data_IF_922122901431
#
_entry.id   IF_922122901431
#
_cell.length_a   1.000
_cell.length_b   1.000
_cell.length_c   1.000
_cell.angle_alpha   90.00
_cell.angle_beta   90.00
_cell.angle_gamma   90.00
#
_symmetry.space_group_name_H-M   'P 1'
#
loop_
_entity.id
_entity.type
_entity.pdbx_description
1 polymer ?
#
# COMPACT_ATOMS: atom_id res chain seq x y z
N UNK A 1 34.39 19.54 45.47
CA UNK A 1 32.85 20.38 44.13
C UNK A 1 33.87 19.94 42.89
N UNK A 2 32.72 19.47 42.25
CA UNK A 2 33.10 19.03 41.22
C UNK A 2 32.15 19.49 40.08
N UNK A 3 33.11 20.25 39.27
CA UNK A 3 32.55 21.53 37.80
C UNK A 3 31.81 20.05 37.69
N UNK A 4 30.39 20.27 36.74
CA UNK A 4 29.58 19.50 35.67
C UNK A 4 30.06 20.96 34.08
N UNK A 5 30.85 19.13 33.26
CA UNK A 5 30.89 20.24 32.11
C UNK A 5 29.37 20.02 31.07
N UNK A 6 29.83 21.84 31.10
CA UNK A 6 28.73 22.65 30.41
C UNK A 6 28.03 21.82 28.77
N UNK A 7 26.85 21.53 28.55
CA UNK A 7 26.71 21.06 27.27
C UNK A 7 27.15 21.77 26.47
N UNK A 8 27.72 21.45 25.57
CA UNK A 8 28.13 21.71 24.08
C UNK A 8 27.05 22.23 23.26
N UNK A 9 26.73 23.19 22.34
CA UNK A 9 25.65 22.82 21.54
C UNK A 9 26.34 22.60 20.38
N UNK A 10 25.74 21.56 20.04
CA UNK A 10 26.31 21.12 18.93
C UNK A 10 25.35 21.56 17.94
N UNK A 11 25.65 22.56 16.70
CA UNK A 11 25.04 22.92 15.14
C UNK A 11 25.21 21.66 14.20
N UNK A 12 24.36 20.61 14.38
CA UNK A 12 24.49 19.12 13.62
C UNK A 12 24.53 19.88 11.99
N UNK A 13 23.98 20.69 11.66
CA UNK A 13 23.76 20.94 9.91
C UNK A 13 25.39 21.79 9.61
N UNK A 14 25.91 22.47 10.77
CA UNK A 14 26.80 23.17 10.78
C UNK A 14 28.30 21.69 10.56
N UNK A 15 27.81 20.76 11.26
CA UNK A 15 29.23 19.69 11.40
C UNK A 15 28.86 18.86 10.26
N UNK A 16 27.83 18.37 9.76
CA UNK A 16 27.17 17.77 8.31
C UNK A 16 27.95 18.22 7.73
N UNK A 17 27.74 19.68 7.26
CA UNK A 17 28.43 20.57 5.57
C UNK A 17 30.09 20.27 6.12
N UNK A 18 30.70 20.32 7.37
CA UNK A 18 31.66 20.72 7.50
C UNK A 18 32.72 18.93 7.56
N UNK A 19 31.94 17.92 7.45
CA UNK A 19 32.34 16.48 7.34
C UNK A 19 32.37 16.09 5.71
N UNK A 20 31.11 16.87 5.36
CA UNK A 20 30.92 16.63 3.66
C UNK A 20 32.10 17.04 3.10
N UNK A 21 32.67 18.28 3.46
CA UNK A 21 33.67 19.34 2.57
C UNK A 21 34.95 18.44 3.07
N UNK A 22 35.68 18.21 3.95
CA UNK A 22 36.69 16.83 4.29
C UNK A 22 36.42 15.87 3.35
N UNK A 23 35.28 14.86 3.02
CA UNK A 23 35.09 14.33 1.97
C UNK A 23 35.36 14.43 0.60
N UNK A 24 35.25 16.28 0.07
CA UNK A 24 35.26 16.48 -1.17
C UNK A 24 33.82 16.86 -1.40
N UNK A 25 32.89 16.76 -0.72
CA UNK A 25 31.59 16.16 -1.30
C UNK A 25 30.63 18.00 -0.77
N UNK A 26 30.06 18.70 -1.52
CA UNK A 26 28.97 19.77 -0.62
C UNK A 26 27.77 19.64 -0.99
N UNK A 27 26.85 20.32 -0.25
CA UNK A 27 25.66 19.99 -0.43
C UNK A 27 25.28 20.92 -0.66
N UNK A 28 23.98 20.85 -1.94
CA UNK A 28 23.85 21.52 -2.62
C UNK A 28 22.42 22.67 -1.86
N UNK A 29 22.99 23.88 -1.61
CA UNK A 29 22.06 25.11 -0.83
C UNK A 29 21.12 25.69 -2.00
N UNK A 30 20.91 25.06 -3.43
CA UNK A 30 20.13 25.58 -4.10
C UNK A 30 18.62 25.46 -3.82
N UNK A 31 18.37 26.49 -3.16
CA UNK A 31 16.92 26.93 -3.20
C UNK A 31 16.46 27.37 -4.45
N UNK A 32 17.30 27.21 -5.68
CA UNK A 32 16.86 27.74 -7.26
C UNK A 32 15.84 26.53 -7.43
N UNK A 33 14.94 27.46 -7.82
CA UNK A 33 13.62 26.18 -8.45
C UNK A 33 14.65 26.04 -9.82
N UNK A 34 15.38 25.14 -9.63
CA UNK A 34 15.91 24.53 -11.49
C UNK A 34 15.71 23.06 -11.24
N UNK A 35 14.42 22.83 -11.05
CA UNK A 35 14.14 21.25 -11.19
C UNK A 35 14.41 20.49 -12.52
N UNK A 36 15.42 19.46 -12.40
CA UNK A 36 16.18 18.60 -12.70
C UNK A 36 15.06 18.06 -14.39
N UNK A 37 13.58 18.75 -14.38
CA UNK A 37 12.87 17.97 -15.32
C UNK A 37 11.55 19.15 -15.24
N UNK A 38 11.06 19.23 -16.49
CA UNK A 38 9.64 19.84 -16.59
C UNK A 38 8.65 19.08 -15.99
N UNK A 39 8.65 17.62 -15.85
CA UNK A 39 7.47 16.73 -14.92
C UNK A 39 7.74 16.96 -13.55
N UNK A 40 8.92 17.50 -13.20
CA UNK A 40 8.76 17.83 -11.36
C UNK A 40 8.58 19.21 -11.07
N UNK A 41 8.08 20.10 -11.73
CA UNK A 41 7.49 21.34 -11.15
C UNK A 41 6.39 21.42 -10.48
N UNK A 42 6.21 21.95 -9.86
CA UNK A 42 4.98 22.25 -8.44
C UNK A 42 4.47 22.71 -9.41
N UNK A 43 4.48 23.65 -10.36
CA UNK A 43 3.11 23.72 -11.00
C UNK A 43 2.33 22.71 -11.82
N UNK A 44 2.27 21.43 -11.93
CA UNK A 44 1.43 20.68 -12.59
C UNK A 44 0.34 20.26 -11.59
N UNK A 45 -0.91 21.21 -11.93
CA UNK A 45 -2.46 20.88 -11.64
C UNK A 45 -2.71 19.40 -12.11
N UNK A 46 -1.95 18.51 -11.07
CA UNK A 46 -2.41 17.23 -11.34
C UNK A 46 -4.09 16.97 -11.46
N UNK A 47 -4.44 16.75 -12.25
CA UNK A 47 -6.48 16.43 -12.33
C UNK A 47 -6.58 15.29 -11.09
N UNK A 48 -7.20 15.83 -10.22
CA UNK A 48 -7.84 14.75 -9.08
C UNK A 48 -7.95 13.63 -9.83
N UNK A 49 -7.28 12.38 -8.92
CA UNK A 49 -7.76 11.02 -9.55
C UNK A 49 -9.11 11.27 -9.30
N UNK A 50 -10.44 10.46 -10.61
CA UNK A 50 -11.98 10.51 -10.30
C UNK A 50 -11.84 9.95 -9.40
N UNK A 51 -12.55 10.45 -7.79
CA UNK A 51 -12.84 9.62 -7.05
C UNK A 51 -13.88 8.63 -7.17
N UNK A 52 -12.84 7.29 -7.28
CA UNK A 52 -13.34 5.75 -7.29
C UNK A 52 -14.22 5.81 -5.87
N UNK A 53 -14.61 6.41 -5.33
CA UNK A 53 -15.10 6.41 -3.92
C UNK A 53 -16.15 6.63 -3.96
N UNK A 54 -17.65 6.85 -4.40
CA UNK A 54 -18.72 7.19 -3.94
C UNK A 54 -18.88 6.26 -2.59
N UNK A 55 -18.88 7.30 -1.88
CA UNK A 55 -18.85 7.05 -0.22
C UNK A 55 -20.23 6.52 -0.18
N UNK A 56 -21.19 6.75 -0.60
CA UNK A 56 -22.51 6.26 -0.62
C UNK A 56 -23.34 5.08 -1.37
N UNK A 57 -21.46 3.90 -1.59
CA UNK A 57 -22.79 2.37 -1.94
C UNK A 57 -23.11 2.26 -0.51
N UNK A 58 -24.09 2.13 -0.21
CA UNK A 58 -24.90 0.99 0.74
C UNK A 58 -24.61 -0.04 0.58
N UNK A 59 -23.62 -0.94 0.59
CA UNK A 59 -23.36 -2.42 0.32
C UNK A 59 -24.51 -2.79 1.45
N UNK A 60 -25.71 -2.91 0.78
CA UNK A 60 -26.93 -4.50 1.31
C UNK A 60 -25.68 -5.36 2.18
N UNK A 61 -25.35 -5.31 3.12
CA UNK A 61 -24.10 -5.81 4.23
C UNK A 61 -25.58 -7.90 4.20
N UNK A 62 -25.75 -8.21 2.98
CA UNK A 62 -25.82 -9.56 3.77
C UNK A 62 -25.11 -10.36 4.60
N UNK A 63 -25.75 -10.60 5.78
CA UNK A 63 -25.54 -11.26 6.68
C UNK A 63 -25.00 -12.81 6.18
N UNK A 64 -23.72 -13.00 6.25
CA UNK A 64 -23.33 -14.43 6.01
C UNK A 64 -21.58 -14.40 7.06
N UNK A 65 -21.80 -14.77 8.30
CA UNK A 65 -20.75 -15.03 9.41
C UNK A 65 -19.10 -15.26 9.01
N UNK A 66 -19.13 -15.46 7.80
CA UNK A 66 -17.84 -16.22 7.37
C UNK A 66 -17.64 -15.63 6.02
N UNK A 67 -17.75 -14.88 5.60
CA UNK A 67 -17.10 -13.78 4.39
C UNK A 67 -16.18 -12.75 4.64
N UNK A 68 -15.40 -12.45 5.71
CA UNK A 68 -14.93 -11.83 6.03
C UNK A 68 -12.84 -12.31 6.02
N UNK A 69 -12.05 -11.62 5.50
CA UNK A 69 -10.71 -11.83 4.79
C UNK A 69 -9.69 -11.50 6.54
N UNK A 70 -9.25 -12.19 6.82
CA UNK A 70 -8.09 -12.70 8.17
C UNK A 70 -7.34 -11.99 8.27
N UNK A 71 -6.81 -10.93 7.34
CA UNK A 71 -5.38 -10.49 6.82
C UNK A 71 -6.01 -8.96 7.18
N UNK A 72 -7.19 -8.56 6.37
CA UNK A 72 -7.29 -7.03 6.06
C UNK A 72 -8.86 -7.08 6.41
N UNK A 73 -9.53 -7.47 7.49
CA UNK A 73 -11.01 -7.63 7.42
C UNK A 73 -11.51 -6.86 6.72
N UNK A 74 -11.66 -7.12 5.23
CA UNK A 74 -12.53 -6.83 4.20
C UNK A 74 -13.52 -7.80 4.02
N UNK A 75 -14.40 -7.71 3.06
CA UNK A 75 -15.20 -8.58 2.57
C UNK A 75 -14.32 -9.72 1.38
N UNK A 76 -14.93 -11.22 1.85
CA UNK A 76 -14.34 -11.93 1.12
C UNK A 76 -15.31 -12.67 -0.31
N UNK A 77 -14.67 -12.53 -1.11
CA UNK A 77 -15.65 -13.06 -2.62
C UNK A 77 -16.36 -14.47 -2.22
N UNK A 78 -17.39 -14.21 -2.52
CA UNK A 78 -18.91 -15.23 -2.55
C UNK A 78 -17.91 -16.54 -3.42
N UNK A 79 -17.12 -16.47 -4.56
CA UNK A 79 -16.76 -17.72 -4.82
C UNK A 79 -15.15 -17.83 -5.69
N UNK A 80 -14.24 -17.74 -4.39
CA UNK A 80 -13.11 -17.51 -4.27
C UNK A 80 -12.31 -18.09 -5.67
N UNK A 81 -11.64 -17.25 -6.52
CA UNK A 81 -10.69 -18.15 -7.70
C UNK A 81 -9.87 -19.32 -6.50
N UNK A 82 -9.66 -20.50 -7.35
CA UNK A 82 -8.43 -21.65 -7.05
C UNK A 82 -7.19 -21.13 -6.79
N UNK A 83 -6.64 -19.96 -7.22
CA UNK A 83 -5.41 -19.31 -6.56
C UNK A 83 -5.42 -18.41 -5.42
N UNK A 84 -6.69 -17.87 -5.66
CA UNK A 84 -7.12 -17.05 -4.36
C UNK A 84 -7.28 -18.03 -2.81
N UNK A 85 -7.84 -19.23 -3.31
CA UNK A 85 -7.79 -20.66 -2.15
C UNK A 85 -6.21 -21.05 -1.49
N UNK A 86 -5.55 -20.91 -2.92
CA UNK A 86 -4.21 -21.64 -2.59
C UNK A 86 -3.52 -20.59 -1.99
N UNK A 87 -3.55 -19.43 -2.15
CA UNK A 87 -2.54 -17.83 -1.62
C UNK A 87 -2.83 -18.27 -0.37
N UNK A 88 -4.10 -18.17 -0.31
CA UNK A 88 -4.89 -18.47 1.49
C UNK A 88 -4.20 -19.05 2.29
N UNK A 89 -4.51 -20.61 1.69
CA UNK A 89 -3.70 -21.83 2.54
C UNK A 89 -1.94 -21.31 3.00
N UNK A 90 -1.11 -21.19 1.95
CA UNK A 90 -0.21 -20.77 1.92
C UNK A 90 0.52 -19.62 3.05
N UNK A 91 -0.37 -18.66 2.84
CA UNK A 91 -0.47 -17.83 3.91
C UNK A 91 -0.46 -18.33 5.17
N UNK A 92 -1.74 -18.66 5.85
CA UNK A 92 -2.35 -19.34 6.96
C UNK A 92 -1.36 -20.86 7.53
N UNK A 93 -0.36 -21.46 6.64
CA UNK A 93 1.10 -22.56 7.06
C UNK A 93 2.19 -21.66 7.61
N UNK A 94 2.36 -19.93 7.17
CA UNK A 94 3.07 -19.96 7.69
C UNK A 94 4.05 -20.01 8.99
N UNK A 95 4.74 -20.23 9.46
CA UNK A 95 5.19 -20.39 11.26
C UNK A 95 5.21 -18.99 12.00
N UNK A 96 5.40 -17.68 11.16
CA UNK A 96 4.49 -16.25 11.38
C UNK A 96 3.56 -15.79 11.91
N UNK A 97 2.57 -16.79 11.20
CA UNK A 97 0.91 -16.69 11.22
C UNK A 97 0.67 -16.91 12.67
N UNK A 98 0.58 -15.94 13.63
CA UNK A 98 0.37 -15.66 14.76
C UNK A 98 -0.98 -15.55 15.12
N UNK A 99 -1.62 -16.69 15.27
CA UNK A 99 -2.89 -16.34 16.29
C UNK A 99 -2.64 -15.69 17.30
N UNK A 100 -3.15 -14.30 17.43
CA UNK A 100 -2.76 -12.64 18.34
C UNK A 100 -3.92 -13.56 19.43
N UNK A 101 -3.35 -14.33 21.00
CA UNK A 101 -4.01 -14.27 21.72
C UNK A 101 -3.53 -13.45 22.69
N UNK A 102 -4.54 -12.65 22.98
CA UNK A 102 -4.74 -12.08 24.17
C UNK A 102 -4.76 -10.19 23.64
N UNK A 103 -5.89 -9.68 23.31
CA UNK A 103 -6.84 -8.52 24.06
C UNK A 103 -7.76 -8.20 22.62
N UNK A 104 -7.48 -8.10 21.45
CA UNK A 104 -8.92 -7.86 20.55
C UNK A 104 -8.94 -9.13 19.58
N UNK A 105 -9.80 -9.84 19.35
CA UNK A 105 -10.25 -11.28 19.20
C UNK A 105 -10.23 -11.64 17.61
N UNK A 106 -9.72 -10.52 16.58
CA UNK A 106 -9.97 -10.97 15.32
C UNK A 106 -9.42 -11.10 14.36
N UNK A 107 -8.21 -10.99 14.57
CA UNK A 107 -6.89 -11.11 13.24
C UNK A 107 -5.83 -11.93 13.78
N UNK A 108 -5.53 -13.41 12.44
CA UNK A 108 -4.08 -13.20 12.69
C UNK A 108 -3.15 -12.26 12.40
N UNK A 109 -2.36 -12.15 12.24
CA UNK A 109 -1.06 -10.80 11.54
C UNK A 109 0.24 -11.41 11.13
N UNK A 110 0.32 -11.13 10.18
CA UNK A 110 1.43 -11.07 9.01
C UNK A 110 1.60 -9.77 8.77
N UNK A 111 3.11 -9.54 8.22
CA UNK A 111 3.38 -8.37 7.74
C UNK A 111 2.43 -8.10 6.55
N UNK A 112 2.48 -6.82 6.07
CA UNK A 112 1.86 -6.70 4.65
C UNK A 112 2.21 -7.39 3.50
N UNK A 113 3.32 -6.71 3.46
CA UNK A 113 4.19 -7.24 2.68
C UNK A 113 3.89 -8.45 1.99
N UNK A 114 3.68 -9.55 2.84
CA UNK A 114 3.33 -11.05 2.77
C UNK A 114 1.51 -11.18 2.31
N UNK A 115 0.86 -10.03 3.08
CA UNK A 115 -0.51 -10.50 2.67
C UNK A 115 -1.12 -9.28 1.35
N UNK A 116 -0.09 -8.01 1.05
CA UNK A 116 -0.66 -7.39 -0.19
C UNK A 116 -1.05 -8.05 -1.50
N UNK A 117 -0.38 -9.19 -2.07
CA UNK A 117 -0.48 -9.68 -3.42
C UNK A 117 -2.30 -10.68 -2.87
N UNK A 118 -2.54 -11.02 -2.06
CA UNK A 118 -3.36 -11.97 -1.60
C UNK A 118 -4.61 -11.15 -1.41
N UNK A 119 -4.80 -9.80 -0.34
CA UNK A 119 -5.23 -8.66 -0.34
C UNK A 119 -5.92 -7.96 -1.50
N UNK A 120 -4.96 -7.29 -1.91
CA UNK A 120 -5.10 -7.29 -3.55
C UNK A 120 -6.43 -7.82 -4.99
N UNK A 121 -5.93 -9.67 -4.61
CA UNK A 121 -6.66 -10.51 -5.23
C UNK A 121 -8.08 -10.60 -4.77
N UNK A 122 -8.33 -10.60 -3.40
CA UNK A 122 -9.43 -11.04 -2.77
C UNK A 122 -10.40 -9.62 -3.00
N UNK A 123 -9.86 -8.54 -3.17
CA UNK A 123 -10.35 -7.14 -3.74
C UNK A 123 -11.04 -7.08 -5.08
N UNK A 124 -9.98 -7.41 -5.65
CA UNK A 124 -10.38 -7.78 -6.76
C UNK A 124 -11.94 -8.67 -7.52
N UNK A 125 -11.41 -9.81 -7.12
CA UNK A 125 -12.31 -10.73 -7.22
C UNK A 125 -13.63 -10.26 -6.26
N UNK A 126 -14.15 -9.66 -5.39
CA UNK A 126 -14.90 -9.21 -4.22
C UNK A 126 -15.59 -7.46 -5.48
N UNK A 127 -15.25 -6.87 -5.52
CA UNK A 127 -15.65 -5.50 -6.03
C UNK A 127 -15.05 -5.40 -7.87
N UNK A 128 -13.71 -5.32 -8.22
CA UNK A 128 -13.27 -5.22 -9.62
C UNK A 128 -13.83 -5.64 -10.49
N UNK A 129 -13.28 -7.24 -10.53
CA UNK A 129 -14.18 -7.87 -11.75
C UNK A 129 -15.63 -7.93 -11.88
N UNK A 130 -16.86 -7.86 -10.72
CA UNK A 130 -17.82 -7.53 -10.72
C UNK A 130 -18.50 -6.20 -11.13
N UNK A 131 -17.94 -5.02 -10.63
CA UNK A 131 -18.18 -4.16 -11.45
C UNK A 131 -17.87 -4.03 -12.76
N UNK A 132 -16.45 -4.06 -13.57
CA UNK A 132 -16.28 -4.17 -14.38
C UNK A 132 -17.14 -4.84 -15.34
N UNK A 133 -17.70 -6.04 -15.33
CA UNK A 133 -18.51 -6.91 -16.05
C UNK A 133 -19.98 -6.55 -16.30
N UNK A 134 -20.37 -5.32 -14.70
CA UNK A 134 -21.38 -4.79 -15.01
C UNK A 134 -21.22 -3.87 -15.62
N UNK A 135 -20.67 -2.70 -15.53
CA UNK A 135 -19.72 -2.19 -16.76
C UNK A 135 -19.46 -2.34 -18.28
N UNK A 136 -20.01 -3.53 -18.40
CA UNK A 136 -19.63 -4.55 -20.18
C UNK A 136 -18.20 -4.79 -20.22
N UNK A 137 -17.34 -4.93 -19.77
CA UNK A 137 -15.79 -5.31 -20.11
C UNK A 137 -16.12 -6.66 -20.26
N UNK A 138 -15.31 -6.74 -21.22
CA UNK A 138 -15.13 -8.08 -21.62
C UNK A 138 -14.36 -8.83 -20.64
N UNK A 139 -15.01 -10.42 -20.30
CA UNK A 139 -14.37 -11.26 -19.78
C UNK A 139 -13.24 -12.06 -20.18
N UNK A 140 -13.29 -11.95 -21.49
CA UNK A 140 -12.09 -12.96 -22.20
C UNK A 140 -11.94 -11.85 -23.49
N UNK A 141 -11.02 -11.69 -23.81
CA UNK A 141 -10.02 -11.41 -24.99
C UNK A 141 -10.14 -12.05 -26.31
N UNK A 142 -10.74 -11.82 -27.27
CA UNK A 142 -10.38 -12.58 -28.88
C UNK A 142 -9.07 -11.52 -29.35
N UNK A 143 -7.96 -12.58 -28.80
CA UNK A 143 -6.97 -11.91 -29.78
C UNK A 143 -7.00 -12.87 -31.22
N UNK A 144 -8.15 -13.43 -31.81
CA UNK A 144 -7.73 -13.19 -33.19
C UNK A 144 -8.05 -12.38 -33.62
N UNK A 145 -9.33 -11.11 -33.35
CA UNK A 145 -9.74 -10.18 -33.73
C UNK A 145 -8.85 -8.97 -33.84
N UNK A 146 -7.81 -9.43 -33.32
CA UNK A 146 -6.43 -8.43 -33.11
C UNK A 146 -5.90 -8.20 -34.65
N UNK A 147 -6.13 -7.06 -35.57
CA UNK A 147 -5.32 -6.94 -36.85
C UNK A 147 -3.92 -6.08 -36.11
N UNK A 148 -2.54 -7.14 -36.41
CA UNK A 148 -1.70 -6.05 -35.96
C UNK A 148 -1.13 -5.65 -37.60
#
# INVERSE_FOLDING_TARGET
MAATPKPVKIDILTDMKRLLHVAGLSLQDDLSNTTIHPAFRDDIILPSPPDLFDEDSEVKSGSDEGNICCFCEGPFPMDPSPELKKLGLLLKARPEFCKQAGRNHLGSYLPFNLTADYCQMHRAETHIIPNGIACGWPSKIDFSSLHW
#
